data_IF_675386001360
#
_entry.id   IF_675386001360
#
_cell.length_a   1.000
_cell.length_b   1.000
_cell.length_c   1.000
_cell.angle_alpha   90.00
_cell.angle_beta   90.00
_cell.angle_gamma   90.00
#
_symmetry.space_group_name_H-M   'P 1'
#
loop_
_entity.id
_entity.type
_entity.pdbx_description
1 polymer ?
#
# COMPACT_ATOMS: atom_id res chain seq x y z
N UNK A 1 29.01 16.08 -83.76
CA UNK A 1 30.35 15.50 -84.22
C UNK A 1 31.88 16.32 -84.33
N UNK A 2 32.57 15.35 -83.44
CA UNK A 2 33.85 15.30 -82.85
C UNK A 2 33.93 16.90 -81.84
N UNK A 3 35.03 17.21 -80.76
CA UNK A 3 36.07 16.15 -80.57
C UNK A 3 36.13 16.89 -78.76
N UNK A 4 36.85 15.95 -77.47
CA UNK A 4 37.89 16.24 -76.53
C UNK A 4 37.89 17.50 -75.35
N UNK A 5 37.18 17.65 -74.72
CA UNK A 5 38.68 17.22 -73.52
C UNK A 5 39.94 17.43 -73.50
N UNK A 6 40.28 18.11 -71.86
CA UNK A 6 41.03 18.36 -71.54
C UNK A 6 41.13 19.25 -69.68
N UNK A 7 41.31 18.01 -68.59
CA UNK A 7 42.20 18.53 -67.65
C UNK A 7 41.68 17.99 -66.66
N UNK A 8 42.72 16.92 -65.93
CA UNK A 8 42.50 15.99 -65.11
C UNK A 8 43.79 16.09 -63.80
N UNK A 9 43.59 15.64 -63.04
CA UNK A 9 44.83 15.33 -61.75
C UNK A 9 45.08 16.30 -60.67
N UNK A 10 44.81 15.38 -59.26
CA UNK A 10 44.91 15.31 -58.14
C UNK A 10 46.33 16.17 -57.77
N UNK A 11 46.90 16.60 -56.37
CA UNK A 11 46.72 16.26 -54.76
C UNK A 11 46.68 16.54 -53.74
N UNK A 12 46.12 16.14 -52.83
CA UNK A 12 46.65 16.11 -51.48
C UNK A 12 47.02 16.92 -50.31
N UNK A 13 46.26 17.24 -49.39
CA UNK A 13 46.92 17.87 -47.72
C UNK A 13 45.64 17.97 -46.86
N UNK A 14 45.91 17.02 -45.59
CA UNK A 14 44.83 16.39 -44.42
C UNK A 14 45.52 17.32 -43.52
N UNK A 15 45.59 17.42 -42.05
CA UNK A 15 44.68 18.22 -41.28
C UNK A 15 44.98 18.74 -40.44
N UNK A 16 43.81 20.36 -40.18
CA UNK A 16 44.47 21.35 -38.92
C UNK A 16 43.69 21.40 -37.91
N UNK A 17 44.13 20.62 -36.93
CA UNK A 17 43.64 20.37 -35.26
C UNK A 17 44.21 21.84 -34.50
N UNK A 18 43.49 22.62 -33.81
CA UNK A 18 43.61 23.44 -32.70
C UNK A 18 43.15 24.65 -33.18
N UNK A 19 41.98 25.47 -32.30
CA UNK A 19 42.24 26.11 -31.93
C UNK A 19 40.85 26.28 -30.73
N UNK A 20 40.33 25.29 -29.87
CA UNK A 20 39.59 25.46 -28.80
C UNK A 20 40.15 26.19 -27.28
N UNK A 21 40.37 27.56 -28.20
CA UNK A 21 40.38 28.48 -26.49
C UNK A 21 39.37 28.44 -25.68
N UNK A 22 39.69 28.12 -24.00
CA UNK A 22 39.02 27.75 -23.08
C UNK A 22 37.95 29.12 -23.10
N UNK A 23 38.61 29.97 -23.37
CA UNK A 23 37.49 31.30 -23.17
C UNK A 23 36.41 31.01 -23.52
N UNK A 24 35.88 30.37 -25.19
CA UNK A 24 35.00 30.36 -26.03
C UNK A 24 34.03 29.20 -25.50
N UNK A 25 34.20 28.29 -24.68
CA UNK A 25 33.74 26.68 -24.10
C UNK A 25 32.69 27.81 -22.83
N UNK A 26 33.14 28.30 -21.77
CA UNK A 26 32.94 29.13 -20.90
C UNK A 26 31.80 29.94 -21.48
N UNK A 27 31.64 31.12 -22.28
CA UNK A 27 30.61 31.69 -22.86
C UNK A 27 29.39 31.24 -23.56
N UNK A 28 30.00 30.40 -23.86
CA UNK A 28 28.68 28.93 -24.64
C UNK A 28 27.74 28.69 -23.28
N UNK A 29 28.00 27.93 -22.45
CA UNK A 29 27.73 27.29 -21.60
C UNK A 29 26.90 28.21 -20.45
N UNK A 30 27.52 29.54 -19.78
CA UNK A 30 26.44 30.50 -19.56
C UNK A 30 25.83 31.47 -20.78
N UNK A 31 25.97 31.22 -21.36
CA UNK A 31 25.09 31.93 -22.64
C UNK A 31 23.74 31.31 -22.88
N UNK A 32 24.26 29.78 -22.95
CA UNK A 32 23.06 28.56 -23.40
C UNK A 32 21.78 29.19 -22.11
N UNK A 33 22.45 28.61 -20.79
CA UNK A 33 21.50 28.45 -19.50
C UNK A 33 20.56 29.84 -19.51
N UNK A 34 21.17 30.87 -19.76
CA UNK A 34 20.26 32.11 -19.70
C UNK A 34 19.25 32.55 -20.56
N UNK A 35 19.32 31.93 -21.67
CA UNK A 35 18.35 31.94 -22.38
C UNK A 35 17.30 30.92 -22.88
N UNK A 36 17.62 30.02 -22.10
CA UNK A 36 16.50 28.77 -21.65
C UNK A 36 15.05 28.80 -20.82
N UNK A 37 15.25 30.03 -20.15
CA UNK A 37 14.64 30.21 -18.96
C UNK A 37 12.99 30.73 -19.26
N UNK A 38 13.40 32.00 -20.38
CA UNK A 38 12.95 33.19 -20.51
C UNK A 38 12.31 33.08 -21.95
N UNK A 39 12.57 32.25 -23.10
CA UNK A 39 11.86 32.60 -24.15
C UNK A 39 11.44 30.63 -24.29
N UNK A 40 11.18 29.81 -23.43
CA UNK A 40 11.04 29.00 -22.90
C UNK A 40 9.06 29.19 -22.89
N UNK A 41 9.18 30.38 -22.50
CA UNK A 41 7.41 31.23 -22.19
C UNK A 41 7.34 31.58 -22.97
N UNK A 42 6.64 31.20 -24.51
CA UNK A 42 6.00 31.78 -25.29
C UNK A 42 4.53 31.41 -24.33
N UNK A 43 3.73 32.76 -23.83
CA UNK A 43 2.40 32.85 -23.56
C UNK A 43 1.63 33.06 -24.75
N UNK A 44 1.47 32.57 -25.81
CA UNK A 44 0.33 32.26 -26.15
C UNK A 44 -0.47 31.46 -25.62
N UNK A 45 -1.97 32.05 -25.30
CA UNK A 45 -3.21 30.89 -25.26
C UNK A 45 -3.76 30.55 -26.66
N UNK A 46 -3.60 29.01 -26.93
CA UNK A 46 -4.19 28.17 -27.32
C UNK A 46 -5.39 27.78 -26.06
N UNK A 47 -6.46 28.37 -25.76
CA UNK A 47 -7.70 27.47 -25.81
C UNK A 47 -7.50 26.55 -26.89
N UNK A 48 -6.74 25.66 -26.82
CA UNK A 48 -6.92 23.69 -27.54
C UNK A 48 -8.57 23.68 -26.74
N UNK A 49 -9.65 23.90 -26.76
CA UNK A 49 -10.82 23.25 -27.09
C UNK A 49 -10.21 21.96 -28.27
N UNK A 50 -9.59 21.17 -27.61
CA UNK A 50 -8.67 20.30 -28.96
C UNK A 50 -7.71 19.17 -27.95
N UNK A 51 -8.27 18.41 -27.67
CA UNK A 51 -7.70 16.47 -27.29
C UNK A 51 -7.13 17.41 -26.41
N UNK A 52 -6.59 17.59 -25.60
CA UNK A 52 -6.11 16.94 -24.62
C UNK A 52 -7.01 15.70 -24.31
N UNK A 53 -5.83 14.30 -25.02
CA UNK A 53 -5.93 12.70 -24.81
C UNK A 53 -5.40 13.23 -23.50
N UNK A 54 -6.59 12.86 -22.46
CA UNK A 54 -6.02 12.52 -21.34
C UNK A 54 -5.70 11.40 -21.75
N UNK A 55 -4.37 11.14 -21.47
CA UNK A 55 -3.93 9.68 -21.84
C UNK A 55 -5.08 8.72 -21.00
N UNK A 56 -5.62 8.29 -21.59
CA UNK A 56 -6.53 7.17 -21.02
C UNK A 56 -5.67 6.02 -21.39
N UNK A 57 -5.17 6.02 -20.17
CA UNK A 57 -4.29 5.44 -19.55
C UNK A 57 -5.14 4.01 -19.52
N UNK A 58 -4.93 3.26 -20.80
CA UNK A 58 -6.04 2.21 -20.74
C UNK A 58 -6.24 1.54 -19.84
N UNK A 59 -7.60 1.40 -18.24
CA UNK A 59 -7.74 0.89 -17.58
C UNK A 59 -7.22 -0.67 -17.86
N UNK A 60 -6.22 -0.63 -17.50
CA UNK A 60 -5.64 -2.49 -17.75
C UNK A 60 -7.17 -3.35 -17.58
N UNK A 61 -7.59 -4.08 -19.02
CA UNK A 61 -9.19 -4.31 -18.26
C UNK A 61 -8.72 -5.20 -17.23
N UNK A 62 -9.87 -4.54 -16.55
CA UNK A 62 -9.41 -4.58 -15.25
C UNK A 62 -10.66 -6.40 -14.61
N UNK A 63 -9.24 -7.75 -14.88
CA UNK A 63 -9.73 -9.03 -14.83
C UNK A 63 -10.26 -8.53 -13.50
N UNK A 64 -11.39 -9.35 -13.67
CA UNK A 64 -12.40 -9.90 -12.51
C UNK A 64 -11.25 -10.90 -12.42
N UNK A 65 -10.49 -11.22 -11.54
CA UNK A 65 -10.00 -11.88 -10.99
C UNK A 65 -10.49 -12.73 -10.15
N UNK A 66 -10.59 -14.01 -11.01
CA UNK A 66 -11.19 -14.85 -10.39
C UNK A 66 -10.39 -15.20 -8.77
N UNK A 67 -10.79 -15.36 -7.62
CA UNK A 67 -9.84 -15.77 -6.33
C UNK A 67 -8.97 -15.27 -6.84
N UNK A 68 -8.02 -14.07 -5.95
CA UNK A 68 -6.29 -14.40 -5.65
C UNK A 68 -5.91 -15.74 -5.20
N UNK A 69 -5.81 -16.24 -5.70
CA UNK A 69 -5.17 -17.52 -5.18
C UNK A 69 -3.82 -17.16 -4.21
N UNK A 70 -2.65 -16.57 -4.82
CA UNK A 70 -1.54 -16.24 -4.45
C UNK A 70 -1.60 -14.89 -3.00
N UNK A 71 -2.39 -14.39 -2.85
CA UNK A 71 -3.40 -13.89 -1.81
C UNK A 71 -3.19 -14.76 -0.43
N UNK A 72 -3.90 -15.77 -1.09
CA UNK A 72 -4.68 -16.83 0.26
C UNK A 72 -3.21 -17.52 0.28
N UNK A 73 -2.58 -18.29 -0.36
CA UNK A 73 -1.41 -19.00 -0.21
C UNK A 73 -0.31 -18.09 0.78
N UNK A 74 0.11 -17.00 0.61
CA UNK A 74 0.92 -15.91 0.98
C UNK A 74 0.34 -15.71 2.87
N UNK A 75 -1.23 -15.44 2.58
CA UNK A 75 -2.02 -15.51 4.32
C UNK A 75 -1.39 -17.05 4.94
N UNK A 76 -1.43 -17.81 4.40
CA UNK A 76 -2.00 -19.26 5.27
C UNK A 76 -0.56 -19.32 5.45
N UNK A 77 0.83 -19.32 4.39
CA UNK A 77 2.36 -19.34 4.67
C UNK A 77 2.35 -17.81 6.25
N UNK A 78 2.01 -16.66 5.87
CA UNK A 78 2.16 -16.09 7.35
C UNK A 78 1.93 -16.98 8.69
N UNK A 79 0.47 -17.43 8.01
CA UNK A 79 0.26 -17.66 9.71
C UNK A 79 0.61 -19.07 9.99
N UNK A 80 1.03 -19.63 9.35
CA UNK A 80 1.96 -21.03 9.45
C UNK A 80 3.07 -20.84 10.25
N UNK A 81 4.04 -20.23 9.64
CA UNK A 81 4.84 -19.15 10.15
C UNK A 81 4.93 -18.69 11.53
N UNK A 82 4.00 -17.71 12.22
CA UNK A 82 3.26 -17.36 12.79
C UNK A 82 3.20 -18.16 14.18
N UNK A 83 2.30 -19.72 13.67
CA UNK A 83 2.29 -20.55 14.36
C UNK A 83 3.39 -21.04 14.96
N UNK A 84 4.46 -21.32 14.56
CA UNK A 84 5.88 -21.91 14.19
C UNK A 84 6.28 -20.78 15.05
N UNK A 85 6.46 -19.16 14.93
CA UNK A 85 7.05 -18.18 15.98
C UNK A 85 6.10 -18.31 17.61
N UNK A 86 4.90 -18.86 17.66
CA UNK A 86 4.59 -19.07 19.18
C UNK A 86 4.72 -20.17 19.42
N UNK A 87 4.89 -21.47 18.89
CA UNK A 87 5.49 -22.66 19.55
C UNK A 87 6.96 -22.19 20.16
N UNK A 88 7.63 -21.63 19.49
CA UNK A 88 9.00 -21.64 19.61
C UNK A 88 8.93 -20.35 21.16
N UNK A 89 8.44 -19.12 21.25
CA UNK A 89 8.03 -18.63 22.29
C UNK A 89 7.48 -19.18 23.56
N UNK A 90 6.69 -20.04 22.77
CA UNK A 90 5.92 -21.24 24.40
C UNK A 90 6.72 -22.11 24.98
N UNK A 91 7.69 -23.03 24.30
CA UNK A 91 8.85 -23.77 25.12
C UNK A 91 9.71 -22.63 26.01
N UNK A 92 9.86 -21.48 25.41
CA UNK A 92 11.54 -20.38 26.25
C UNK A 92 10.50 -20.16 27.84
N UNK A 93 8.94 -19.95 27.49
CA UNK A 93 8.25 -19.62 28.73
C UNK A 93 8.26 -20.46 29.73
N UNK A 94 8.40 -21.73 29.38
CA UNK A 94 7.60 -23.03 30.11
C UNK A 94 8.85 -23.25 31.06
N UNK A 95 10.19 -23.13 30.78
CA UNK A 95 11.00 -23.17 31.77
C UNK A 95 11.41 -22.11 32.76
N UNK A 96 10.26 -21.04 33.17
CA UNK A 96 9.84 -20.76 34.06
C UNK A 96 9.20 -21.07 34.93
N UNK A 97 9.52 -20.97 36.53
CA UNK A 97 9.08 -21.72 38.40
C UNK A 97 7.91 -20.99 38.04
N UNK A 98 7.58 -19.91 37.75
CA UNK A 98 5.90 -19.17 37.52
C UNK A 98 5.00 -20.13 37.44
N UNK A 99 4.91 -20.72 35.93
CA UNK A 99 3.95 -21.31 34.49
C UNK A 99 3.70 -22.80 35.19
N UNK A 100 5.07 -23.18 35.73
CA UNK A 100 4.98 -24.93 36.56
C UNK A 100 3.63 -25.03 37.64
N UNK A 101 3.63 -23.95 38.30
CA UNK A 101 2.47 -23.71 39.58
C UNK A 101 1.17 -23.44 39.19
N UNK A 102 0.85 -23.13 37.90
CA UNK A 102 -0.53 -23.12 37.21
C UNK A 102 -1.11 -23.81 36.16
N UNK A 103 -0.44 -25.09 36.42
CA UNK A 103 -0.77 -26.24 35.33
C UNK A 103 -0.81 -26.08 34.01
N UNK A 104 -0.83 -25.23 33.56
CA UNK A 104 -0.31 -24.38 32.38
C UNK A 104 1.04 -25.28 31.52
N UNK A 105 0.91 -26.45 30.74
CA UNK A 105 2.08 -27.11 29.93
C UNK A 105 2.21 -26.16 29.09
N UNK A 106 3.64 -26.07 28.39
CA UNK A 106 4.27 -25.49 27.22
C UNK A 106 3.40 -25.44 26.37
N UNK A 107 2.02 -25.86 26.03
CA UNK A 107 1.66 -25.98 24.77
C UNK A 107 0.06 -25.17 25.39
N UNK A 108 0.06 -24.26 26.25
CA UNK A 108 -1.14 -23.38 26.33
C UNK A 108 -1.44 -22.50 25.91
N UNK A 109 -0.16 -22.06 25.66
CA UNK A 109 -0.46 -20.33 24.66
C UNK A 109 -0.44 -21.37 23.09
N UNK A 110 -0.22 -22.07 22.55
CA UNK A 110 -0.21 -23.27 21.24
C UNK A 110 -1.44 -23.28 20.88
N UNK A 111 -1.66 -23.90 22.09
CA UNK A 111 -3.88 -24.30 21.94
C UNK A 111 -4.75 -23.61 21.56
N UNK A 112 -4.16 -22.33 22.63
CA UNK A 112 -5.00 -20.87 22.63
C UNK A 112 -4.91 -20.47 21.09
N UNK A 113 -3.35 -19.97 20.58
CA UNK A 113 -3.46 -19.44 19.33
C UNK A 113 -4.24 -20.23 18.26
N UNK A 114 -4.36 -21.31 17.94
CA UNK A 114 -4.74 -22.42 17.31
C UNK A 114 -6.44 -22.22 17.68
N UNK A 115 -6.95 -22.48 18.39
CA UNK A 115 -8.54 -22.12 19.03
C UNK A 115 -8.87 -20.39 18.14
N UNK A 116 -8.09 -19.71 18.51
CA UNK A 116 -8.08 -17.88 17.63
C UNK A 116 -8.03 -18.36 16.22
N UNK A 117 -7.02 -18.68 15.57
CA UNK A 117 -6.88 -19.32 14.26
C UNK A 117 -7.94 -19.99 13.72
N UNK A 118 -8.65 -21.08 14.50
CA UNK A 118 -10.11 -21.42 13.53
C UNK A 118 -11.25 -20.61 13.89
N UNK A 119 -11.29 -19.79 15.31
CA UNK A 119 -12.03 -18.92 15.38
C UNK A 119 -12.05 -17.85 14.28
N UNK A 120 -10.96 -17.36 13.59
CA UNK A 120 -10.87 -16.81 12.65
C UNK A 120 -11.15 -16.90 10.86
N UNK A 121 -11.12 -18.43 10.80
CA UNK A 121 -10.87 -19.01 9.86
C UNK A 121 -12.25 -19.08 9.22
N UNK A 122 -13.12 -19.56 10.93
CA UNK A 122 -14.81 -19.57 10.11
C UNK A 122 -15.52 -17.94 10.42
N UNK A 123 -14.85 -17.23 10.77
CA UNK A 123 -15.25 -15.64 11.11
C UNK A 123 -15.59 -15.66 9.34
N UNK A 124 -13.85 -15.62 8.85
CA UNK A 124 -13.31 -15.26 7.84
C UNK A 124 -14.40 -16.02 6.56
N UNK A 125 -14.72 -16.86 6.55
CA UNK A 125 -15.71 -17.94 5.83
C UNK A 125 -17.01 -17.23 6.07
N UNK A 126 -17.91 -16.67 6.92
CA UNK A 126 -19.03 -16.12 7.03
C UNK A 126 -19.15 -15.19 6.54
N UNK A 127 -18.05 -13.97 6.65
CA UNK A 127 -17.87 -12.70 5.95
C UNK A 127 -17.53 -12.94 4.57
N UNK A 128 -16.89 -13.78 3.79
CA UNK A 128 -17.02 -13.90 2.76
C UNK A 128 -18.17 -14.53 1.63
N UNK A 129 -18.68 -15.11 2.92
CA UNK A 129 -20.36 -15.66 2.00
C UNK A 129 -21.39 -14.64 1.92
N UNK A 130 -21.25 -13.17 2.96
CA UNK A 130 -22.25 -11.80 3.04
C UNK A 130 -21.86 -11.26 1.72
N UNK A 131 -22.70 -10.90 1.00
CA UNK A 131 -22.83 -10.55 -0.38
C UNK A 131 -22.34 -8.63 -0.18
N UNK A 132 -21.19 -8.08 -0.76
CA UNK A 132 -20.90 -6.86 -0.55
C UNK A 132 -22.02 -5.69 -0.64
N UNK A 133 -23.38 -6.00 -0.90
CA UNK A 133 -24.16 -5.06 -0.74
C UNK A 133 -24.98 -4.93 0.27
N UNK A 134 -24.34 -5.56 1.21
CA UNK A 134 -25.40 -6.23 2.58
C UNK A 134 -23.85 -5.42 3.73
N UNK A 135 -22.77 -5.46 3.48
CA UNK A 135 -21.59 -4.57 4.15
C UNK A 135 -21.93 -3.50 3.36
N UNK A 136 -22.12 -2.41 2.43
CA UNK A 136 -22.25 -1.45 2.41
C UNK A 136 -23.87 -0.32 3.06
N UNK A 137 -25.15 -1.72 3.16
CA UNK A 137 -25.67 -1.34 3.80
C UNK A 137 -25.66 -1.08 5.71
N UNK A 138 -24.95 -1.52 6.13
CA UNK A 138 -24.41 -1.82 7.60
C UNK A 138 -23.47 -0.95 7.85
N UNK A 139 -22.10 -0.62 7.00
CA UNK A 139 -21.66 0.08 7.02
C UNK A 139 -21.72 1.65 8.20
N UNK A 140 -22.86 2.19 8.39
CA UNK A 140 -22.53 3.31 8.82
C UNK A 140 -23.28 2.92 9.88
N UNK A 141 -23.85 2.26 10.01
CA UNK A 141 -24.23 1.30 11.41
C UNK A 141 -23.08 1.00 12.49
N UNK A 142 -22.41 0.19 11.48
CA UNK A 142 -21.13 0.05 12.12
C UNK A 142 -19.94 1.00 12.75
N UNK A 143 -20.16 1.80 11.75
CA UNK A 143 -19.33 3.07 12.39
C UNK A 143 -19.75 3.30 13.38
N UNK A 144 -20.66 3.85 13.65
CA UNK A 144 -21.44 4.39 14.55
C UNK A 144 -21.18 3.32 15.69
N UNK A 145 -21.43 2.24 16.22
CA UNK A 145 -21.18 0.95 16.60
C UNK A 145 -19.73 1.47 17.39
N UNK A 146 -19.04 1.41 15.93
CA UNK A 146 -17.00 1.32 16.59
C UNK A 146 -17.18 2.53 17.16
N UNK A 147 -17.55 3.45 16.91
CA UNK A 147 -16.89 4.76 17.72
C UNK A 147 -17.92 4.96 19.34
N UNK A 148 -18.95 4.41 19.31
CA UNK A 148 -19.28 3.90 21.19
C UNK A 148 -18.90 3.16 21.58
N UNK A 149 -18.05 1.65 21.02
CA UNK A 149 -17.65 0.62 21.61
C UNK A 149 -15.93 1.86 21.94
N UNK A 150 -15.28 2.51 21.17
CA UNK A 150 -14.46 3.19 21.18
C UNK A 150 -14.75 4.05 23.13
N UNK A 151 -15.57 4.85 22.36
CA UNK A 151 -15.73 5.61 23.88
C UNK A 151 -15.88 4.72 25.36
N UNK A 152 -16.86 3.17 25.17
CA UNK A 152 -16.95 2.47 25.82
C UNK A 152 -15.97 1.91 27.00
N UNK A 153 -14.73 1.48 25.96
CA UNK A 153 -13.67 1.25 26.50
C UNK A 153 -12.65 2.21 27.19
N UNK A 154 -13.11 3.99 26.61
CA UNK A 154 -12.71 4.39 28.28
C UNK A 154 -13.45 5.10 29.39
N UNK A 155 -14.49 3.97 29.71
CA UNK A 155 -15.74 4.28 30.50
C UNK A 155 -14.47 3.22 31.66
N UNK A 156 -14.24 4.35 33.23
CA UNK A 156 -13.65 3.54 34.39
C UNK A 156 -15.12 2.24 34.55
N UNK A 157 -14.40 1.17 35.08
CA UNK A 157 -15.23 -0.39 34.86
C UNK A 157 -15.75 -1.20 33.82
N UNK A 158 -15.59 -0.58 32.15
CA UNK A 158 -15.70 -1.33 32.00
C UNK A 158 -14.33 -2.08 30.75
N UNK A 159 -13.70 -1.24 30.13
CA UNK A 159 -12.23 -1.45 29.94
C UNK A 159 -10.86 -2.15 30.82
N UNK A 160 -10.05 -2.93 30.80
CA UNK A 160 -9.27 -3.20 31.50
C UNK A 160 -7.59 -2.50 31.05
N UNK A 161 -7.33 -2.14 32.21
CA UNK A 161 -6.07 -1.47 31.98
C UNK A 161 -5.25 -2.28 32.14
N UNK A 162 -4.33 -2.23 30.90
CA UNK A 162 -2.76 -2.82 30.75
C UNK A 162 -2.17 -2.01 30.33
N UNK A 163 -0.76 -2.33 30.76
CA UNK A 163 0.07 -1.66 30.74
C UNK A 163 0.04 -0.11 30.84
N UNK A 164 -0.67 0.68 31.97
CA UNK A 164 -1.37 1.86 32.29
C UNK A 164 -2.28 2.14 31.41
N UNK A 165 -2.46 1.61 30.00
CA UNK A 165 -3.83 2.33 29.01
C UNK A 165 -5.02 1.22 28.89
N UNK A 166 -6.23 1.48 28.99
CA UNK A 166 -7.57 0.98 28.68
C UNK A 166 -7.37 1.09 27.26
N UNK A 167 -7.41 -0.09 26.94
CA UNK A 167 -7.14 -0.66 25.18
C UNK A 167 -8.63 -2.00 25.14
N UNK A 168 -8.52 -2.42 25.61
CA UNK A 168 -9.26 -3.85 25.76
C UNK A 168 -10.47 -4.24 26.65
N UNK A 169 -11.55 -4.45 26.12
CA UNK A 169 -12.70 -5.03 26.85
C UNK A 169 -12.80 -6.89 27.03
N UNK A 170 -12.95 -6.57 28.78
CA UNK A 170 -12.68 -7.77 28.83
C UNK A 170 -14.12 -9.13 28.53
N UNK A 171 -14.30 -9.70 27.79
CA UNK A 171 -15.46 -10.44 27.29
C UNK A 171 -15.85 -11.86 27.84
N UNK A 172 -14.66 -12.00 29.34
CA UNK A 172 -14.79 -13.13 30.01
C UNK A 172 -13.39 -13.77 28.77
N UNK A 173 -14.11 -14.75 27.52
CA UNK A 173 -13.25 -15.74 27.25
C UNK A 173 -12.30 -15.25 26.33
N UNK A 174 -12.40 -14.03 25.83
CA UNK A 174 -11.23 -12.89 24.90
C UNK A 174 -11.05 -11.85 25.22
N UNK A 175 -9.67 -10.88 25.38
CA UNK A 175 -10.02 -9.33 25.33
C UNK A 175 -10.40 -9.06 23.77
N UNK A 176 -11.37 -8.14 23.47
CA UNK A 176 -11.36 -7.40 22.40
C UNK A 176 -11.38 -6.50 22.50
N UNK A 177 -10.68 -6.03 21.19
CA UNK A 177 -10.20 -4.49 20.78
C UNK A 177 -10.92 -3.68 19.86
N UNK A 178 -12.00 -2.56 20.65
CA UNK A 178 -12.47 -1.76 19.56
C UNK A 178 -11.64 -1.19 18.59
N UNK A 179 -10.79 -0.82 18.86
CA UNK A 179 -9.76 -0.22 17.92
C UNK A 179 -9.86 -0.94 16.40
N UNK A 180 -9.67 -2.50 16.43
CA UNK A 180 -9.90 -2.91 15.58
C UNK A 180 -10.79 -3.17 14.59
N UNK A 181 -12.20 -2.90 15.56
CA UNK A 181 -13.75 -2.89 14.37
C UNK A 181 -13.58 -1.64 13.81
N UNK A 182 -13.19 -0.40 14.88
CA UNK A 182 -13.04 0.79 13.86
C UNK A 182 -12.53 0.87 12.99
N UNK A 183 -10.91 0.29 12.87
CA UNK A 183 -10.44 0.36 11.74
C UNK A 183 -11.27 -0.38 10.44
N UNK A 184 -11.70 -1.54 10.71
CA UNK A 184 -12.86 -2.43 9.33
C UNK A 184 -13.95 -1.06 8.99
N UNK A 185 -14.60 -0.41 9.88
CA UNK A 185 -15.85 -0.39 9.84
C UNK A 185 -15.68 1.06 9.69
N UNK A 186 -14.44 1.69 9.57
CA UNK A 186 -13.77 3.47 9.24
C UNK A 186 -13.68 2.99 7.23
N UNK A 187 -13.33 1.99 6.95
CA UNK A 187 -13.02 1.56 5.57
C UNK A 187 -14.06 1.22 4.83
N UNK A 188 -14.89 0.79 5.37
CA UNK A 188 -16.38 0.45 4.69
C UNK A 188 -17.23 1.80 4.58
N UNK A 189 -17.30 2.74 5.76
CA UNK A 189 -17.82 3.46 6.15
C UNK A 189 -17.60 4.34 4.50
N UNK A 190 -16.39 4.73 4.87
CA UNK A 190 -15.58 5.53 3.79
C UNK A 190 -15.58 5.77 2.26
N UNK A 191 -15.55 4.19 2.15
CA UNK A 191 -15.80 3.79 0.94
C UNK A 191 -17.05 3.58 0.61
N UNK A 192 -18.36 3.44 1.15
CA UNK A 192 -19.72 3.61 0.68
C UNK A 192 -19.96 5.07 0.73
N UNK A 193 -19.71 6.35 1.06
CA UNK A 193 -19.77 7.33 1.54
C UNK A 193 -19.48 8.10 0.35
N UNK A 194 -17.86 7.27 -0.48
CA UNK A 194 -17.06 7.86 -1.37
C UNK A 194 -18.31 7.62 -3.09
N UNK A 195 -18.24 5.96 -2.52
CA UNK A 195 -19.69 5.75 -4.01
C UNK A 195 -20.70 6.46 -3.97
N UNK A 196 -21.00 6.60 -3.20
CA UNK A 196 -23.09 7.74 -2.83
C UNK A 196 -22.55 9.30 -2.90
N UNK A 197 -21.54 9.78 -3.47
CA UNK A 197 -21.22 10.94 -3.64
C UNK A 197 -20.39 11.08 -4.69
N UNK A 198 -20.48 10.17 -5.58
CA UNK A 198 -19.55 9.87 -7.03
C UNK A 198 -21.05 10.05 -8.07
N UNK A 199 -22.07 9.30 -7.42
CA UNK A 199 -23.27 9.53 -8.22
C UNK A 199 -24.10 10.86 -7.71
#
# INVERSE_FOLDING_TARGET
MSRNAATADIPVDAPDAASDAPAGRLRRWFGRAAKSGIDALPIHLPVRLGGADVAQTKAAPVRVLGFDQALVWVTFALMAWGLVMVYSASIAMADNPRFARAGNGPTFYLVRHGLFIAIAFVTALLAFQIPMKTWERVAPWLFVLSILLLVAVLVPHVGRVVNGARRWLPLGIMNFQPSELAKLAMVLYASSYMVRKME
#
